data_IF_001797427906
#
_entry.id   IF_001797427906
#
_cell.length_a   1.000
_cell.length_b   1.000
_cell.length_c   1.000
_cell.angle_alpha   90.00
_cell.angle_beta   90.00
_cell.angle_gamma   90.00
#
_symmetry.space_group_name_H-M   'P 1'
#
loop_
_entity.id
_entity.type
_entity.pdbx_description
1 polymer ?
#
# COMPACT_ATOMS: atom_id res chain seq x y z
N UNK A 1 -20.28 -5.78 -3.85
CA UNK A 1 -20.78 -4.09 -4.02
C UNK A 1 -20.59 -4.11 -2.16
N UNK A 2 -19.83 -3.76 -1.52
CA UNK A 2 -19.66 -2.90 0.07
C UNK A 2 -20.73 -3.31 0.79
N UNK A 3 -19.49 -4.23 1.62
CA UNK A 3 -20.60 -4.74 3.18
C UNK A 3 -20.74 -3.01 3.57
N UNK A 4 -21.58 -2.75 3.46
CA UNK A 4 -22.14 -0.97 4.84
C UNK A 4 -21.76 -1.34 6.12
N UNK A 5 -21.26 -2.34 6.72
CA UNK A 5 -21.02 -2.70 7.67
C UNK A 5 -19.43 -2.85 8.18
N UNK A 6 -18.54 -3.05 6.86
CA UNK A 6 -17.67 -2.86 6.87
C UNK A 6 -17.03 -2.05 8.39
N UNK A 7 -16.74 -2.52 9.03
CA UNK A 7 -15.91 -1.71 10.73
C UNK A 7 -14.33 -2.33 10.29
N UNK A 8 -13.25 -0.80 10.41
CA UNK A 8 -11.93 -1.01 10.67
C UNK A 8 -11.62 -0.50 11.98
N UNK A 9 -11.04 -1.62 12.62
CA UNK A 9 -10.56 -1.40 14.22
C UNK A 9 -9.11 -0.37 14.46
N UNK A 10 -8.60 -0.91 13.67
CA UNK A 10 -6.39 -0.38 13.13
C UNK A 10 -6.26 -0.17 11.81
N UNK A 11 -5.71 1.27 11.51
CA UNK A 11 -5.03 1.04 10.61
C UNK A 11 -3.92 1.76 11.27
N UNK A 12 -2.35 1.22 10.02
CA UNK A 12 -1.19 1.29 10.45
C UNK A 12 -0.75 1.69 9.23
N UNK A 13 -0.51 2.73 9.02
CA UNK A 13 -0.23 2.77 7.68
C UNK A 13 1.72 2.74 7.52
N UNK A 14 2.09 2.45 6.70
CA UNK A 14 3.59 2.10 6.47
C UNK A 14 4.39 1.11 7.69
N UNK A 15 3.70 -0.26 7.80
CA UNK A 15 4.18 -1.00 8.86
C UNK A 15 5.06 -2.29 7.92
N UNK A 16 6.33 -2.05 8.53
CA UNK A 16 7.31 -2.82 8.93
C UNK A 16 6.62 -4.61 9.36
N UNK A 17 6.71 -5.17 8.50
CA UNK A 17 6.64 -6.43 8.48
C UNK A 17 7.85 -7.65 8.20
N UNK A 18 8.22 -8.40 9.13
CA UNK A 18 9.37 -9.08 8.48
C UNK A 18 9.36 -10.71 7.88
N UNK A 19 10.13 -11.34 7.43
CA UNK A 19 10.28 -12.68 7.56
C UNK A 19 10.53 -13.25 8.29
N UNK A 20 10.70 -14.35 8.76
CA UNK A 20 11.51 -15.20 9.65
C UNK A 20 13.31 -15.05 9.77
N UNK A 21 13.77 -15.37 8.20
CA UNK A 21 15.06 -15.08 7.56
C UNK A 21 15.54 -13.40 7.72
N UNK A 22 14.60 -12.42 7.94
CA UNK A 22 15.09 -11.13 8.39
C UNK A 22 14.56 -10.64 7.21
N UNK A 23 14.25 -11.03 5.82
CA UNK A 23 13.55 -9.65 4.76
C UNK A 23 12.10 -9.36 5.55
N UNK A 24 12.46 -7.96 5.24
CA UNK A 24 11.03 -7.04 5.57
C UNK A 24 10.59 -6.66 4.15
N UNK A 25 9.26 -6.34 4.73
CA UNK A 25 8.14 -5.71 3.70
C UNK A 25 8.03 -4.55 4.39
N UNK A 26 7.08 -3.66 3.42
CA UNK A 26 6.71 -1.96 4.29
C UNK A 26 5.38 -2.15 3.44
N UNK A 27 4.55 -2.28 4.35
CA UNK A 27 3.09 -2.63 4.26
C UNK A 27 2.46 -1.06 3.82
N UNK A 28 1.74 -0.59 2.86
CA UNK A 28 1.50 0.89 2.83
C UNK A 28 0.09 1.43 3.69
N UNK A 29 -1.09 0.38 3.63
CA UNK A 29 -1.45 0.20 4.85
C UNK A 29 -1.87 -0.92 5.36
N UNK A 30 -2.04 -1.49 6.86
CA UNK A 30 -2.39 -2.62 7.65
C UNK A 30 -3.83 -2.11 8.38
N UNK A 31 -4.64 -3.03 7.58
CA UNK A 31 -5.89 -2.75 8.85
C UNK A 31 -6.66 -4.11 9.37
N UNK A 32 -7.13 -3.75 10.40
CA UNK A 32 -7.86 -5.18 11.11
C UNK A 32 -8.99 -4.82 11.22
N UNK A 33 -9.94 -5.42 10.51
CA UNK A 33 -11.49 -5.66 10.77
C UNK A 33 -11.99 -6.30 12.12
N UNK A 34 -13.24 -5.97 12.21
CA UNK A 34 -13.78 -6.12 13.61
C UNK A 34 -13.64 -7.76 13.72
N UNK A 35 -14.25 -8.97 12.11
CA UNK A 35 -14.28 -10.35 12.79
C UNK A 35 -12.86 -10.62 13.34
N UNK A 36 -11.73 -10.00 12.97
CA UNK A 36 -10.56 -10.14 13.02
C UNK A 36 -9.54 -10.31 11.63
N UNK A 37 -9.87 -10.03 10.12
CA UNK A 37 -9.58 -10.57 9.29
C UNK A 37 -8.51 -8.97 8.88
N UNK A 38 -7.20 -9.56 8.38
CA UNK A 38 -6.59 -8.42 8.43
C UNK A 38 -5.83 -8.04 6.89
N UNK A 39 -6.26 -6.83 6.53
CA UNK A 39 -6.02 -6.18 5.39
C UNK A 39 -4.71 -5.42 4.62
N UNK A 40 -3.91 -6.11 4.16
CA UNK A 40 -2.94 -5.53 3.65
C UNK A 40 -3.54 -4.84 2.15
N UNK A 41 -3.23 -3.18 2.41
CA UNK A 41 -3.24 -2.39 1.13
C UNK A 41 -2.16 -1.73 0.94
N UNK A 42 -2.00 -2.18 -0.41
CA UNK A 42 -0.80 -1.48 -1.33
C UNK A 42 -1.04 -0.45 -2.73
N UNK A 43 -0.23 0.63 -2.83
CA UNK A 43 -0.45 1.09 -3.73
C UNK A 43 0.69 1.47 -4.73
N UNK A 44 0.14 1.05 -6.23
CA UNK A 44 1.55 1.25 -7.34
C UNK A 44 0.83 2.23 -7.95
N UNK A 45 1.87 3.19 -9.04
CA UNK A 45 2.10 4.08 -9.63
C UNK A 45 2.37 3.72 -11.15
N UNK A 46 3.13 2.28 -10.96
CA UNK A 46 4.22 1.92 -11.85
C UNK A 46 3.55 0.58 -12.16
N UNK A 47 3.87 0.33 -13.93
CA UNK A 47 3.52 -1.60 -13.85
C UNK A 47 5.14 -1.71 -14.12
N UNK A 48 6.53 -1.76 -13.56
CA UNK A 48 7.70 -1.67 -13.04
C UNK A 48 7.97 -3.15 -12.90
N UNK A 49 7.32 -3.50 -11.69
CA UNK A 49 7.79 -5.16 -11.28
C UNK A 49 6.79 -6.08 -11.79
N UNK A 50 7.00 -7.87 -10.86
CA UNK A 50 6.05 -8.04 -10.62
C UNK A 50 4.86 -8.11 -9.27
N UNK A 51 4.00 -6.97 -10.00
CA UNK A 51 2.97 -7.13 -8.91
C UNK A 51 1.80 -8.08 -8.10
N UNK A 52 2.01 -9.22 -9.33
CA UNK A 52 1.47 -10.71 -8.39
C UNK A 52 1.97 -11.44 -7.29
N UNK A 53 3.44 -11.25 -7.93
CA UNK A 53 4.51 -11.75 -6.96
C UNK A 53 4.81 -10.99 -5.33
N UNK A 54 4.35 -9.43 -5.87
CA UNK A 54 4.46 -8.68 -4.32
C UNK A 54 3.59 -8.91 -3.59
N UNK A 55 1.87 -9.22 -4.17
CA UNK A 55 0.53 -9.58 -3.28
C UNK A 55 1.04 -10.83 -2.31
N UNK A 56 1.29 -11.77 -3.13
CA UNK A 56 1.47 -12.92 -2.69
C UNK A 56 2.66 -13.09 -2.12
N UNK A 57 3.88 -12.61 -1.85
CA UNK A 57 4.86 -12.19 -0.97
C UNK A 57 4.17 -11.57 0.17
N UNK A 58 3.70 -10.37 0.51
CA UNK A 58 3.18 -9.54 1.00
C UNK A 58 2.35 -10.66 2.29
N UNK A 59 1.14 -10.85 1.46
CA UNK A 59 0.24 -11.78 1.83
C UNK A 59 0.87 -13.05 3.18
N UNK A 60 1.93 -13.61 1.88
CA UNK A 60 2.28 -15.04 3.24
C UNK A 60 3.37 -14.48 4.32
N UNK A 61 3.98 -12.88 3.97
CA UNK A 61 4.78 -12.48 5.17
C UNK A 61 3.90 -11.92 6.36
N UNK A 62 2.71 -11.25 6.07
CA UNK A 62 1.90 -11.01 7.05
C UNK A 62 0.71 -12.06 7.61
N UNK A 63 0.37 -13.06 7.20
CA UNK A 63 0.31 -14.23 7.15
C UNK A 63 1.06 -15.19 8.49
N UNK A 64 2.38 -15.25 7.95
CA UNK A 64 3.17 -15.59 8.99
C UNK A 64 3.75 -14.47 9.83
N UNK A 65 3.42 -13.39 10.20
CA UNK A 65 3.70 -12.66 11.41
C UNK A 65 2.91 -12.69 12.16
N UNK A 66 1.33 -12.66 11.71
CA UNK A 66 0.66 -11.95 12.81
C UNK A 66 -0.44 -14.00 13.58
N UNK A 67 0.43 -14.49 12.68
CA UNK A 67 -0.06 -16.52 13.19
C UNK A 67 0.94 -16.73 14.63
N UNK A 68 0.56 -16.79 15.62
CA UNK A 68 1.41 -17.42 16.84
C UNK A 68 2.18 -18.84 16.69
N UNK A 69 3.18 -19.27 16.99
CA UNK A 69 3.47 -20.63 17.23
C UNK A 69 2.40 -21.65 17.73
N UNK A 70 2.02 -22.62 17.24
CA UNK A 70 1.30 -23.55 17.73
C UNK A 70 -0.45 -23.43 17.66
N UNK A 71 -0.44 -22.03 17.06
CA UNK A 71 -1.73 -21.71 16.23
C UNK A 71 -2.35 -22.90 15.29
N UNK A 72 -3.43 -23.32 15.92
CA UNK A 72 -4.09 -24.56 14.92
C UNK A 72 -4.31 -23.59 13.67
N UNK A 73 -4.73 -24.17 12.28
CA UNK A 73 -4.58 -23.91 10.92
C UNK A 73 -6.15 -23.50 11.14
N UNK A 74 -7.33 -23.49 11.68
CA UNK A 74 -8.72 -23.25 11.56
C UNK A 74 -8.84 -21.97 12.28
N UNK A 75 -7.78 -21.60 13.71
CA UNK A 75 -7.43 -19.83 13.68
C UNK A 75 -6.23 -19.18 12.82
N UNK A 76 -6.24 -19.44 12.09
CA UNK A 76 -5.49 -18.71 11.24
C UNK A 76 -6.15 -17.56 10.97
N UNK A 77 -5.99 -15.81 10.46
CA UNK A 77 -6.76 -15.48 10.58
C UNK A 77 -6.72 -15.00 8.85
N UNK A 78 -8.15 -14.75 8.65
CA UNK A 78 -7.93 -14.82 7.22
C UNK A 78 -6.96 -13.05 6.59
N UNK A 79 -6.83 -13.51 5.56
CA UNK A 79 -6.13 -12.12 5.08
C UNK A 79 -6.10 -11.74 3.77
N UNK A 80 -6.74 -10.48 3.49
CA UNK A 80 -6.86 -9.83 2.05
C UNK A 80 -6.08 -8.67 1.72
N UNK A 81 -5.17 -8.89 0.83
CA UNK A 81 -4.03 -7.78 0.06
C UNK A 81 -5.16 -7.27 -1.38
N UNK A 82 -5.33 -5.68 -0.77
CA UNK A 82 -5.89 -5.21 -1.74
C UNK A 82 -5.18 -4.18 -2.69
N UNK A 83 -4.62 -4.27 -3.70
CA UNK A 83 -3.58 -3.39 -4.37
C UNK A 83 -4.36 -2.58 -5.63
N UNK A 84 -4.11 -1.56 -5.83
CA UNK A 84 -4.41 -0.17 -6.16
C UNK A 84 -3.10 0.31 -7.02
N UNK A 85 -3.86 0.49 -8.22
CA UNK A 85 -3.25 0.99 -9.53
C UNK A 85 -3.02 1.99 -10.26
N UNK A 86 -2.38 2.39 -10.93
CA UNK A 86 -2.66 3.84 -12.06
C UNK A 86 -2.77 3.20 -13.07
N UNK A 87 -2.94 1.73 -13.36
CA UNK A 87 -2.53 1.17 -14.74
C UNK A 87 -3.92 -0.15 -14.37
N UNK A 88 -3.99 -0.46 -15.59
CA UNK A 88 -4.85 -1.66 -15.96
C UNK A 88 -3.92 -2.89 -15.65
N UNK A 89 -3.94 -2.97 -14.25
CA UNK A 89 -3.13 -4.59 -14.16
C UNK A 89 -3.29 -6.09 -15.13
N UNK A 90 -4.71 -6.22 -15.63
CA UNK A 90 -5.40 -7.09 -16.20
C UNK A 90 -5.64 -7.23 -18.18
N UNK A 91 -5.19 -5.99 -18.02
CA UNK A 91 -6.15 -4.87 -19.32
C UNK A 91 -7.47 -5.78 -19.86
N UNK A 92 -8.37 -5.89 -19.10
CA UNK A 92 -9.67 -6.28 -19.15
C UNK A 92 -10.53 -5.14 -18.97
N UNK A 93 -10.47 -3.88 -18.79
CA UNK A 93 -11.14 -2.74 -19.01
C UNK A 93 -11.64 -2.79 -17.55
N UNK A 94 -11.66 -3.03 -16.65
CA UNK A 94 -12.80 -3.09 -15.24
C UNK A 94 -11.82 -2.31 -14.27
N UNK A 95 -12.64 -1.65 -13.15
CA UNK A 95 -12.49 -1.11 -12.59
C UNK A 95 -11.91 -2.06 -11.06
N UNK A 96 -12.16 -3.43 -11.02
CA UNK A 96 -12.28 -3.95 -9.62
C UNK A 96 -11.94 -5.74 -10.37
N UNK A 97 -10.85 -6.26 -10.22
CA UNK A 97 -11.10 -7.22 -10.30
C UNK A 97 -10.64 -7.95 -8.52
N UNK A 98 -11.69 -9.48 -9.06
CA UNK A 98 -11.37 -10.47 -7.52
C UNK A 98 -10.52 -11.77 -8.25
N UNK A 99 -9.49 -12.04 -7.64
CA UNK A 99 -9.30 -13.39 -8.20
C UNK A 99 -9.11 -14.40 -7.31
N UNK A 100 -10.02 -15.32 -7.53
CA UNK A 100 -10.53 -16.63 -7.02
C UNK A 100 -9.59 -17.88 -7.02
N UNK A 101 -9.16 -18.53 -6.09
CA UNK A 101 -8.66 -20.09 -6.56
C UNK A 101 -9.80 -20.76 -6.43
N UNK A 102 -9.22 -21.62 -7.59
CA UNK A 102 -10.39 -22.60 -8.47
C UNK A 102 -9.78 -24.16 -8.69
N UNK A 103 -10.66 -25.23 -8.35
CA UNK A 103 -10.17 -26.29 -8.57
C UNK A 103 -10.61 -27.13 -10.10
N UNK A 104 -9.45 -27.17 -10.85
CA UNK A 104 -9.34 -26.91 -12.32
C UNK A 104 -9.90 -28.00 -12.71
N UNK A 105 -10.45 -29.17 -12.95
CA UNK A 105 -11.09 -30.11 -12.98
C UNK A 105 -12.73 -29.83 -12.75
N UNK A 106 -13.14 -29.04 -12.13
CA UNK A 106 -14.06 -28.95 -11.91
C UNK A 106 -14.98 -26.93 -11.72
N UNK A 107 -14.03 -26.15 -11.86
CA UNK A 107 -14.38 -24.98 -11.52
C UNK A 107 -14.88 -24.40 -10.10
N UNK A 108 -15.09 -24.94 -9.19
CA UNK A 108 -15.40 -24.68 -8.02
C UNK A 108 -14.17 -23.90 -7.47
N UNK A 109 -14.68 -22.71 -6.89
CA UNK A 109 -14.15 -22.22 -6.28
C UNK A 109 -13.87 -22.68 -4.49
N UNK A 110 -12.54 -22.69 -4.07
CA UNK A 110 -11.71 -22.77 -2.84
C UNK A 110 -11.68 -21.90 -1.99
N UNK A 111 -12.12 -21.67 -0.81
CA UNK A 111 -11.65 -20.76 0.16
C UNK A 111 -10.17 -21.30 1.40
N UNK A 112 -9.07 -20.38 1.20
CA UNK A 112 -8.75 -20.87 2.65
C UNK A 112 -8.45 -19.69 3.52
N UNK A 113 -8.88 -18.66 3.50
CA UNK A 113 -8.87 -17.17 4.31
C UNK A 113 -8.20 -16.06 3.45
N UNK A 114 -7.66 -16.34 1.85
CA UNK A 114 -6.51 -15.50 1.54
C UNK A 114 -7.17 -15.20 0.19
N UNK A 115 -7.60 -13.77 0.01
CA UNK A 115 -8.31 -13.25 -0.88
C UNK A 115 -7.15 -11.88 -1.36
N UNK A 116 -6.86 -11.89 -2.65
CA UNK A 116 -6.55 -10.27 -3.81
C UNK A 116 -7.75 -9.81 -4.41
N UNK A 117 -7.96 -8.80 -4.75
CA UNK A 117 -8.35 -7.66 -5.13
C UNK A 117 -7.88 -6.88 -5.69
N UNK A 118 -7.54 -6.38 -6.65
CA UNK A 118 -7.13 -5.43 -7.29
C UNK A 118 -7.98 -4.22 -8.23
N UNK A 119 -7.63 -2.98 -7.69
CA UNK A 119 -8.29 -2.34 -8.02
C UNK A 119 -7.93 -1.22 -8.98
N UNK A 120 -8.77 -1.03 -9.84
CA UNK A 120 -7.71 -0.33 -11.27
C UNK A 120 -8.18 1.65 -11.15
N UNK A 121 -7.07 2.28 -11.01
CA UNK A 121 -7.70 3.92 -10.87
C UNK A 121 -7.66 4.34 -11.97
N UNK A 122 -7.37 3.30 -13.84
CA UNK A 122 -6.93 3.64 -14.70
C UNK A 122 -8.28 3.66 -16.06
N UNK A 123 -8.95 3.24 -15.48
CA UNK A 123 -10.65 2.83 -16.12
C UNK A 123 -11.63 3.66 -15.00
N UNK A 124 -12.22 4.19 -15.87
CA UNK A 124 -13.98 4.42 -15.37
C UNK A 124 -15.01 3.53 -15.95
N UNK A 125 -15.50 2.92 -15.43
CA UNK A 125 -16.55 2.19 -16.08
C UNK A 125 -18.01 2.30 -15.78
N UNK A 126 -17.82 3.21 -14.77
CA UNK A 126 -19.21 3.58 -14.40
C UNK A 126 -19.46 3.29 -12.73
N UNK A 127 -18.60 2.54 -12.21
CA UNK A 127 -18.79 1.76 -10.41
C UNK A 127 -18.76 3.03 -9.66
N UNK A 128 -18.91 2.47 -8.69
CA UNK A 128 -18.47 3.26 -7.42
C UNK A 128 -17.26 3.31 -7.28
N UNK A 129 -16.48 1.83 -7.48
CA UNK A 129 -15.50 2.11 -6.99
C UNK A 129 -14.28 3.15 -8.38
N UNK A 130 -14.83 3.14 -9.24
CA UNK A 130 -13.73 4.04 -10.54
C UNK A 130 -14.07 5.45 -9.96
N UNK A 131 -15.59 5.88 -9.51
CA UNK A 131 -15.74 7.10 -8.81
C UNK A 131 -14.59 7.33 -7.93
N UNK A 132 -14.38 6.63 -7.00
CA UNK A 132 -14.04 6.24 -5.48
C UNK A 132 -12.26 6.41 -5.96
N UNK A 133 -11.98 6.20 -7.00
CA UNK A 133 -10.59 5.99 -7.52
C UNK A 133 -10.28 7.65 -8.48
N UNK A 134 -11.34 8.05 -8.96
CA UNK A 134 -11.32 9.30 -9.77
C UNK A 134 -11.19 10.65 -8.58
N UNK A 135 -11.88 10.26 -7.01
CA UNK A 135 -11.72 10.86 -6.52
C UNK A 135 -10.44 11.13 -5.69
N UNK A 136 -9.85 9.70 -5.85
CA UNK A 136 -8.63 9.41 -5.17
C UNK A 136 -7.34 9.62 -5.85
N UNK A 137 -7.48 9.63 -7.23
CA UNK A 137 -5.96 9.81 -7.57
C UNK A 137 -5.88 11.43 -8.11
N UNK A 138 -6.97 11.81 -8.51
CA UNK A 138 -7.13 13.29 -9.43
C UNK A 138 -6.67 14.45 -8.12
N UNK A 139 -6.25 15.23 -8.87
CA UNK A 139 -5.63 16.51 -8.07
C UNK A 139 -7.49 17.21 -7.20
N UNK A 140 -8.19 17.81 -8.24
CA UNK A 140 -9.48 18.63 -7.51
C UNK A 140 -10.65 17.86 -7.79
N UNK A 141 -10.23 16.89 -7.67
CA UNK A 141 -12.27 15.84 -7.59
C UNK A 141 -12.26 15.69 -6.20
N UNK A 142 -13.61 15.78 -5.81
CA UNK A 142 -13.67 15.51 -4.47
C UNK A 142 -15.47 15.33 -4.80
N UNK A 143 -16.19 14.66 -3.76
CA UNK A 143 -17.05 14.12 -3.60
C UNK A 143 -18.00 13.57 -2.19
N UNK A 144 -18.57 15.47 -1.66
CA UNK A 144 -18.42 14.92 0.19
C UNK A 144 -19.89 14.13 0.30
N UNK A 145 -20.72 14.07 -1.10
CA UNK A 145 -21.95 13.28 -0.68
C UNK A 145 -21.74 11.88 -0.95
N UNK A 146 -20.85 11.43 -1.60
CA UNK A 146 -20.62 10.09 -1.58
C UNK A 146 -19.98 9.68 -1.02
N UNK A 147 -18.43 9.80 -1.15
CA UNK A 147 -17.05 9.55 -0.31
C UNK A 147 -16.52 10.85 0.34
N UNK A 148 -17.59 11.22 1.55
CA UNK A 148 -16.94 12.43 2.58
C UNK A 148 -15.69 12.29 3.61
N UNK A 149 -15.76 10.79 3.57
CA UNK A 149 -14.14 10.76 4.49
C UNK A 149 -12.87 10.59 3.52
N UNK A 150 -13.11 9.83 2.32
CA UNK A 150 -11.76 10.03 1.67
C UNK A 150 -11.55 11.29 0.93
N UNK A 151 -12.78 11.99 0.71
CA UNK A 151 -12.34 13.63 0.09
C UNK A 151 -11.88 14.60 1.24
N UNK A 152 -12.74 14.61 2.45
CA UNK A 152 -12.14 15.29 3.54
C UNK A 152 -10.87 14.91 3.68
N UNK A 153 -10.81 13.46 4.18
CA UNK A 153 -8.52 13.33 4.11
C UNK A 153 -7.98 13.36 2.87
N UNK A 154 -8.10 13.62 1.67
CA UNK A 154 -7.15 14.35 0.51
C UNK A 154 -7.30 16.26 0.89
N UNK A 155 -8.22 16.61 1.55
CA UNK A 155 -8.23 18.18 1.51
C UNK A 155 -7.25 18.29 2.44
N UNK A 156 -7.28 17.41 3.94
CA UNK A 156 -6.64 17.96 4.79
C UNK A 156 -5.25 17.56 4.67
N UNK A 157 -4.45 16.37 3.95
CA UNK A 157 -3.53 15.80 3.34
C UNK A 157 -2.79 17.26 2.84
N UNK A 158 -3.71 17.91 1.51
CA UNK A 158 -3.00 18.76 0.55
C UNK A 158 -3.08 19.84 1.06
N UNK A 159 -4.30 20.56 2.00
CA UNK A 159 -4.28 22.06 2.40
C UNK A 159 -4.11 22.57 3.30
N UNK A 160 -3.63 21.57 4.34
CA UNK A 160 -4.08 22.22 6.03
C UNK A 160 -2.67 21.84 6.72
N UNK A 161 -2.33 23.12 7.79
CA UNK A 161 -1.23 22.97 7.99
C UNK A 161 -0.96 21.59 9.01
N UNK A 162 -2.37 20.61 9.24
CA UNK A 162 -1.94 19.71 9.90
C UNK A 162 -0.98 18.51 8.87
N UNK A 163 -1.67 18.76 7.49
CA UNK A 163 -0.79 17.50 6.87
C UNK A 163 0.63 18.06 6.26
N UNK A 164 0.50 19.25 6.82
CA UNK A 164 1.99 19.88 6.37
C UNK A 164 3.27 19.58 7.73
N UNK A 165 2.30 19.46 9.11
CA UNK A 165 2.77 18.72 10.09
C UNK A 165 3.44 17.61 10.03
N UNK A 166 2.37 16.63 9.96
CA UNK A 166 2.68 15.54 9.19
C UNK A 166 3.55 14.83 8.39
N UNK A 167 3.95 15.90 7.45
CA UNK A 167 5.06 16.08 6.71
C UNK A 167 6.16 16.26 6.88
N UNK A 168 6.13 17.13 8.11
CA UNK A 168 7.36 17.68 9.07
C UNK A 168 7.62 16.11 9.94
N UNK A 169 6.65 15.73 10.44
CA UNK A 169 6.90 14.46 11.40
C UNK A 169 7.72 13.73 10.51
N UNK A 170 7.08 13.06 9.49
CA UNK A 170 7.62 11.79 8.68
C UNK A 170 8.93 12.02 8.59
N UNK A 171 9.46 13.25 8.36
CA UNK A 171 10.87 13.64 8.19
C UNK A 171 11.50 13.49 9.24
N UNK A 172 11.24 14.16 10.65
CA UNK A 172 12.40 13.79 11.46
C UNK A 172 12.36 12.55 11.91
N UNK A 173 10.92 11.27 11.91
CA UNK A 173 11.08 9.90 12.17
C UNK A 173 12.28 9.29 11.15
N UNK A 174 12.19 10.08 9.92
CA UNK A 174 13.37 9.18 8.70
C UNK A 174 14.75 9.73 9.26
N UNK A 175 14.67 10.87 10.01
CA UNK A 175 15.75 11.36 9.56
C UNK A 175 17.06 10.68 11.08
N UNK A 176 15.79 10.40 11.94
CA UNK A 176 16.04 9.76 13.27
C UNK A 176 16.64 8.18 13.27
N UNK A 177 15.73 7.90 12.12
CA UNK A 177 16.13 6.35 11.80
C UNK A 177 17.73 6.22 11.15
N UNK A 178 18.12 7.15 10.21
CA UNK A 178 18.94 6.99 9.57
C UNK A 178 20.38 7.35 10.37
N UNK A 179 19.89 8.55 11.55
CA UNK A 179 21.08 9.07 12.18
C UNK A 179 21.49 7.69 13.85
N UNK A 180 20.74 7.02 14.07
CA UNK A 180 20.86 5.67 14.36
C UNK A 180 21.88 4.55 14.00
N UNK A 181 21.47 4.30 12.79
CA UNK A 181 22.22 2.77 12.69
C UNK A 181 23.03 2.95 11.03
N UNK A 182 23.63 4.67 10.85
CA UNK A 182 24.46 4.81 10.03
C UNK A 182 25.28 4.39 9.02
N UNK A 183 24.46 3.59 8.47
CA UNK A 183 25.01 2.89 7.12
C UNK A 183 24.16 3.39 5.83
N UNK A 184 25.24 3.08 4.58
CA UNK A 184 24.88 3.31 3.10
C UNK A 184 23.34 2.82 2.64
N UNK A 185 23.60 1.63 2.94
CA UNK A 185 22.26 1.09 2.57
C UNK A 185 21.26 1.41 2.70
N UNK A 186 20.81 2.14 4.16
CA UNK A 186 19.95 2.59 4.61
C UNK A 186 19.38 3.96 4.52
N UNK A 187 20.74 4.88 4.16
CA UNK A 187 20.39 6.48 3.67
C UNK A 187 20.00 5.90 2.69
N UNK A 188 20.01 5.20 1.72
CA UNK A 188 18.79 4.61 0.48
C UNK A 188 17.66 4.30 0.67
N UNK A 189 17.71 3.26 1.59
CA UNK A 189 16.05 3.01 2.11
C UNK A 189 15.53 4.58 2.42
N UNK A 190 16.07 5.30 2.94
CA UNK A 190 15.35 6.44 3.62
C UNK A 190 15.27 7.55 2.67
N UNK A 191 16.00 7.96 1.18
CA UNK A 191 15.86 8.63 0.23
C UNK A 191 14.42 7.60 -0.41
N UNK A 192 14.45 6.31 -0.21
CA UNK A 192 13.65 5.83 -1.38
C UNK A 192 12.15 5.92 -0.69
N UNK A 193 12.57 5.94 0.73
CA UNK A 193 10.75 6.59 1.71
C UNK A 193 10.51 7.83 1.33
N UNK A 194 11.26 9.07 1.07
CA UNK A 194 11.41 10.49 0.99
C UNK A 194 10.37 10.39 -0.39
N UNK A 195 10.97 9.67 -1.19
CA UNK A 195 10.50 10.24 -2.58
C UNK A 195 9.22 9.34 -2.76
N UNK A 196 8.70 8.01 -2.34
CA UNK A 196 7.51 7.75 -2.51
C UNK A 196 6.24 8.48 -1.16
N UNK A 197 6.83 9.23 -0.53
CA UNK A 197 5.98 10.36 0.22
C UNK A 197 6.24 11.82 -0.61
N UNK A 198 6.77 11.86 -1.80
CA UNK A 198 6.68 12.90 -2.94
C UNK A 198 7.35 13.81 -1.94
N UNK A 199 8.25 13.90 -1.36
CA UNK A 199 9.35 14.97 -1.32
C UNK A 199 10.15 15.34 -2.75
N UNK A 200 10.17 16.32 -2.68
CA UNK A 200 10.93 17.16 -3.93
C UNK A 200 12.05 17.18 -3.85
N UNK A 201 12.68 17.33 -4.72
CA UNK A 201 14.60 16.85 -4.56
C UNK A 201 15.20 17.73 -4.29
N UNK A 202 14.74 19.32 -3.91
CA UNK A 202 15.32 20.30 -3.40
C UNK A 202 15.27 19.89 -1.65
N UNK A 203 14.17 19.65 -1.37
CA UNK A 203 13.77 18.95 0.16
C UNK A 203 14.52 18.11 0.46
N UNK A 204 14.66 17.15 -0.19
CA UNK A 204 15.56 16.08 0.00
C UNK A 204 16.74 16.03 0.27
N UNK A 205 17.45 17.21 -1.08
CA UNK A 205 18.84 17.67 -0.59
C UNK A 205 18.50 18.67 0.62
N UNK A 206 17.52 19.62 1.10
CA UNK A 206 17.63 19.99 2.32
C UNK A 206 18.12 19.47 3.50
N UNK A 207 17.38 18.36 3.30
CA UNK A 207 17.66 17.34 4.72
C UNK A 207 18.89 16.98 4.69
N UNK A 208 20.08 17.07 3.59
CA UNK A 208 21.41 16.17 3.99
C UNK A 208 21.71 15.09 3.29
N UNK A 209 21.08 14.85 2.25
CA UNK A 209 21.14 13.76 0.93
C UNK A 209 21.84 14.82 -0.01
N UNK A 210 22.86 13.99 -1.17
CA UNK A 210 23.48 14.48 -1.69
C UNK A 210 22.69 14.19 -3.41
N UNK A 211 22.72 15.14 -4.22
CA UNK A 211 22.14 14.67 -5.55
C UNK A 211 22.44 13.27 -6.15
N UNK A 212 23.55 13.02 -6.04
CA UNK A 212 24.08 11.44 -6.40
C UNK A 212 23.67 10.37 -5.67
N UNK A 213 23.17 10.73 -4.53
CA UNK A 213 22.48 9.89 -3.68
C UNK A 213 20.89 9.45 -3.96
N UNK A 214 20.67 10.94 -4.04
CA UNK A 214 19.36 10.52 -4.60
C UNK A 214 19.00 10.24 -6.40
N UNK A 215 19.83 10.72 -7.56
CA UNK A 215 19.96 9.51 -8.64
C UNK A 215 19.96 8.39 -8.77
N UNK A 216 20.93 7.70 -7.65
CA UNK A 216 21.07 6.48 -7.60
C UNK A 216 19.73 5.66 -6.96
N UNK A 217 18.83 6.33 -6.04
CA UNK A 217 17.86 5.72 -5.54
C UNK A 217 16.66 6.20 -7.16
N UNK A 218 16.89 6.86 -7.99
CA UNK A 218 15.56 7.23 -8.69
C UNK A 218 16.22 5.89 -10.30
N UNK A 219 17.80 6.18 -9.97
CA UNK A 219 18.11 5.05 -11.40
C UNK A 219 17.80 3.33 -11.30
N UNK A 220 18.03 3.34 -9.92
CA UNK A 220 17.59 1.72 -9.16
C UNK A 220 16.14 1.60 -9.77
N UNK A 221 15.23 2.23 -9.11
CA UNK A 221 13.70 2.47 -9.49
C UNK A 221 13.24 2.76 -10.84
N UNK A 222 14.48 3.26 -11.68
CA UNK A 222 14.17 2.76 -13.44
C UNK A 222 14.67 1.35 -13.47
N UNK A 223 15.40 0.50 -12.79
CA UNK A 223 15.83 -0.68 -13.44
C UNK A 223 15.42 -1.31 -12.63
N UNK A 224 14.76 -1.52 -11.77
CA UNK A 224 13.67 -2.18 -11.33
C UNK A 224 12.36 -1.95 -12.23
N UNK A 225 12.27 -1.16 -12.71
CA UNK A 225 11.51 -0.66 -13.89
C UNK A 225 11.42 -1.78 -15.46
#
# INVERSE_FOLDING_TARGET
>A
MGDPELIVITHNPQKMVSNLQGRSVILDAHCVLVEGREIDIEVQKANDDNHQKRVRYNGAVLTANITEPGTKFEKVPDVCVIFISRFDMFKDGLSLYHVDRVIRENGRVVDNGFEEIYVNAAVNDGTDVAELMEVFISENVYNNEKFPLTSAGKHRYRETEEGQNVMCEIVEKIKLEAKQEGRAEERYSAITKLLNNNFDEETIIALGYTLDEIKAAEKDKQKES
#
